data_IF_604314006664
#
_entry.id   IF_604314006664
#
_cell.length_a   1.000
_cell.length_b   1.000
_cell.length_c   1.000
_cell.angle_alpha   90.00
_cell.angle_beta   90.00
_cell.angle_gamma   90.00
#
_symmetry.space_group_name_H-M   'P 1'
#
loop_
_entity.id
_entity.type
_entity.pdbx_description
1 polymer ?
#
# COMPACT_ATOMS: atom_id res chain seq x y z
N UNK A 1 1.34 17.25 15.79
CA UNK A 1 2.23 16.29 16.27
C UNK A 1 3.46 17.28 16.45
N UNK A 2 4.61 16.53 17.65
CA UNK A 2 5.62 17.52 17.54
C UNK A 2 6.33 17.38 16.38
N UNK A 3 7.47 17.71 16.29
CA UNK A 3 8.33 18.23 15.07
C UNK A 3 9.69 18.47 16.00
N UNK A 4 10.83 17.39 15.95
CA UNK A 4 11.77 18.19 16.67
C UNK A 4 13.04 17.98 14.84
N UNK A 5 13.46 19.26 15.17
CA UNK A 5 14.41 19.50 14.38
C UNK A 5 16.13 19.72 15.05
N UNK A 6 17.33 19.38 14.22
CA UNK A 6 18.23 19.31 14.99
C UNK A 6 19.10 19.67 13.87
N UNK A 7 20.10 20.66 13.97
CA UNK A 7 21.09 21.44 13.17
C UNK A 7 22.17 20.88 13.89
N UNK A 8 23.33 20.03 13.31
CA UNK A 8 24.69 19.73 13.87
C UNK A 8 25.20 18.41 14.02
N UNK A 9 25.20 17.85 15.33
CA UNK A 9 25.12 16.44 15.31
C UNK A 9 24.43 15.67 16.63
N UNK A 10 23.92 15.13 16.06
CA UNK A 10 22.99 14.21 17.72
C UNK A 10 23.66 13.00 17.66
N UNK A 11 24.07 13.03 19.01
CA UNK A 11 24.33 11.79 19.43
C UNK A 11 23.38 10.90 20.25
N UNK A 12 23.09 10.11 20.46
CA UNK A 12 22.18 9.26 21.33
C UNK A 12 22.90 7.71 21.65
N UNK A 13 22.93 7.70 23.43
CA UNK A 13 23.61 6.43 23.76
C UNK A 13 22.03 5.27 24.69
N UNK A 14 21.55 4.60 24.07
CA UNK A 14 20.69 3.91 25.40
C UNK A 14 19.75 3.96 23.92
N UNK A 15 18.27 3.57 24.85
CA UNK A 15 16.99 3.44 24.22
C UNK A 15 16.43 5.00 23.26
N UNK A 16 16.25 5.14 22.46
CA UNK A 16 15.90 6.12 21.65
C UNK A 16 14.26 6.54 21.58
N UNK A 17 13.18 6.60 21.65
CA UNK A 17 12.06 6.61 21.19
C UNK A 17 11.45 7.69 20.20
N UNK A 18 10.79 8.32 19.30
CA UNK A 18 10.34 9.30 18.69
C UNK A 18 9.29 9.36 18.33
N UNK A 19 8.42 9.97 18.65
CA UNK A 19 6.84 10.19 17.61
C UNK A 19 6.79 11.36 16.97
N UNK A 20 6.53 10.95 15.99
CA UNK A 20 6.29 12.16 15.23
C UNK A 20 6.96 12.17 13.77
N UNK A 21 7.71 13.84 13.39
CA UNK A 21 9.00 13.81 12.66
C UNK A 21 10.17 14.04 13.14
N UNK A 22 11.24 13.51 13.11
CA UNK A 22 12.35 13.79 13.38
C UNK A 22 13.06 14.18 12.15
N UNK A 23 13.90 15.77 11.82
CA UNK A 23 14.87 16.31 10.90
C UNK A 23 16.06 16.72 11.49
N UNK A 24 17.20 15.51 11.08
CA UNK A 24 18.36 16.07 11.43
C UNK A 24 19.26 17.08 10.07
N UNK A 25 20.10 18.27 10.35
CA UNK A 25 20.85 18.40 9.12
C UNK A 25 22.29 18.24 10.02
N UNK A 26 23.54 17.47 9.19
CA UNK A 26 24.77 16.79 9.53
C UNK A 26 24.62 15.35 10.23
N UNK A 27 24.94 15.44 11.17
CA UNK A 27 25.24 13.52 11.62
C UNK A 27 24.09 13.38 12.47
N UNK A 28 23.43 11.92 12.47
CA UNK A 28 23.03 11.21 13.19
C UNK A 28 23.38 10.08 13.84
N UNK A 29 23.86 10.01 14.83
CA UNK A 29 24.44 9.05 15.49
C UNK A 29 23.34 8.09 16.85
N UNK A 30 23.30 6.96 16.18
CA UNK A 30 23.00 6.04 17.50
C UNK A 30 23.20 4.50 18.03
N UNK A 31 24.02 5.03 19.05
CA UNK A 31 24.57 3.38 19.93
C UNK A 31 23.19 2.94 20.30
N UNK A 32 23.08 1.48 20.44
CA UNK A 32 22.13 1.34 21.37
C UNK A 32 20.67 1.42 20.25
N UNK A 33 19.18 1.29 21.02
CA UNK A 33 17.90 1.39 20.48
C UNK A 33 17.67 2.46 19.96
N UNK A 34 17.15 2.77 18.53
CA UNK A 34 16.38 3.92 18.07
C UNK A 34 14.93 2.87 17.10
N UNK A 35 13.98 3.78 18.33
CA UNK A 35 12.42 3.77 17.53
C UNK A 35 11.98 4.79 17.26
N UNK A 36 11.69 4.77 15.88
CA UNK A 36 10.71 6.02 15.38
C UNK A 36 9.87 5.70 14.79
N UNK A 37 8.39 6.44 15.43
CA UNK A 37 7.18 6.20 14.76
C UNK A 37 6.53 7.11 13.83
N UNK A 38 6.44 7.22 12.49
CA UNK A 38 6.55 8.46 11.47
C UNK A 38 8.05 8.97 10.80
N UNK A 39 8.05 9.79 10.81
CA UNK A 39 8.92 10.27 9.64
C UNK A 39 10.98 10.73 10.19
N UNK A 40 11.40 9.65 9.71
CA UNK A 40 13.38 10.58 9.86
C UNK A 40 13.92 11.06 8.61
N UNK A 41 14.36 11.79 8.94
CA UNK A 41 15.06 12.64 7.91
C UNK A 41 16.31 12.99 8.08
N UNK A 42 17.24 12.36 7.48
CA UNK A 42 18.96 13.00 7.77
C UNK A 42 19.35 13.16 6.45
N UNK A 43 19.22 14.84 6.66
CA UNK A 43 20.58 15.27 6.04
C UNK A 43 22.37 15.45 5.69
N UNK A 44 22.73 14.43 5.52
CA UNK A 44 24.06 14.55 6.12
C UNK A 44 24.84 12.56 6.27
N UNK A 45 25.12 12.52 7.35
CA UNK A 45 25.21 11.23 7.96
C UNK A 45 24.19 10.49 9.30
N UNK A 46 23.43 9.49 8.54
CA UNK A 46 22.83 8.83 9.32
C UNK A 46 23.58 7.08 10.06
N UNK A 47 24.10 7.01 11.76
CA UNK A 47 24.97 6.17 11.67
C UNK A 47 23.99 5.28 13.27
N UNK A 48 24.17 3.59 12.53
CA UNK A 48 22.96 3.19 13.51
C UNK A 48 24.10 2.31 14.29
N UNK A 49 24.96 2.08 15.57
CA UNK A 49 24.93 0.97 15.96
C UNK A 49 24.27 0.21 16.82
N UNK A 50 23.65 -1.25 16.51
CA UNK A 50 22.77 -1.75 17.16
C UNK A 50 21.37 -2.09 17.01
N UNK A 51 19.94 -1.60 17.50
CA UNK A 51 18.94 -1.86 16.75
C UNK A 51 18.48 -0.39 15.88
N UNK A 52 17.97 0.09 14.88
CA UNK A 52 16.97 0.66 14.78
C UNK A 52 15.60 -0.07 13.78
N UNK A 53 14.19 0.39 14.49
CA UNK A 53 12.92 0.34 14.09
C UNK A 53 12.60 1.77 13.55
N UNK A 54 12.26 1.53 12.37
CA UNK A 54 11.00 2.76 12.18
C UNK A 54 10.14 2.55 11.07
N UNK A 55 8.72 2.73 11.76
CA UNK A 55 7.23 2.98 10.95
C UNK A 55 6.99 4.26 10.82
N UNK A 56 7.06 4.01 9.20
CA UNK A 56 6.90 4.95 8.48
C UNK A 56 7.58 5.53 7.26
N UNK A 57 8.31 6.55 7.69
CA UNK A 57 9.29 7.00 6.64
C UNK A 57 10.78 7.32 7.20
N UNK A 58 11.75 6.41 6.59
CA UNK A 58 13.52 6.78 6.68
C UNK A 58 13.66 7.45 5.46
N UNK A 59 14.06 8.86 5.75
CA UNK A 59 15.08 9.39 4.11
C UNK A 59 16.20 9.57 4.96
N UNK A 60 17.30 9.30 4.27
CA UNK A 60 18.90 9.62 4.58
C UNK A 60 18.95 10.25 2.90
N UNK A 61 19.81 11.56 2.85
CA UNK A 61 20.71 12.08 1.79
C UNK A 61 22.00 12.35 2.37
N UNK A 62 22.74 11.29 1.47
CA UNK A 62 24.28 11.22 2.07
C UNK A 62 25.09 9.70 2.30
N UNK A 63 25.54 9.67 3.68
CA UNK A 63 25.60 7.84 4.09
C UNK A 63 24.61 7.76 5.17
N UNK A 64 24.37 6.64 5.33
CA UNK A 64 23.59 5.61 5.90
C UNK A 64 24.45 4.60 5.91
N UNK A 65 25.10 4.41 7.42
CA UNK A 65 25.96 3.00 7.97
C UNK A 65 24.80 2.29 8.84
N UNK A 66 24.91 1.53 9.02
CA UNK A 66 24.21 0.14 10.19
C UNK A 66 25.49 -0.72 11.01
N UNK A 67 25.51 -1.18 11.32
CA UNK A 67 26.17 -1.80 12.37
C UNK A 67 25.36 -2.77 12.94
N UNK A 68 24.68 -3.87 13.01
CA UNK A 68 23.35 -4.65 14.10
C UNK A 68 22.20 -4.73 13.10
N UNK A 69 21.12 -4.69 13.60
CA UNK A 69 19.65 -4.75 12.63
C UNK A 69 19.14 -3.63 12.49
N UNK A 70 18.59 -3.48 11.29
CA UNK A 70 17.69 -2.33 10.92
C UNK A 70 16.60 -2.89 10.11
N UNK A 71 15.45 -2.53 10.77
CA UNK A 71 14.03 -2.75 10.20
C UNK A 71 13.72 -1.37 9.92
N UNK A 72 12.12 -1.54 9.01
CA UNK A 72 11.81 -0.35 8.14
C UNK A 72 10.62 -0.99 8.02
N UNK A 73 8.85 -0.73 8.46
CA UNK A 73 7.69 -0.66 8.09
C UNK A 73 7.62 0.85 7.06
N UNK A 74 7.26 0.39 6.02
CA UNK A 74 6.65 1.56 5.25
C UNK A 74 7.69 2.08 4.10
N UNK A 75 8.68 3.55 4.05
CA UNK A 75 9.73 3.62 3.17
C UNK A 75 10.82 3.91 3.48
N UNK A 76 11.78 3.33 3.01
CA UNK A 76 13.56 3.63 3.21
C UNK A 76 13.94 3.91 1.55
N UNK A 77 14.51 5.69 1.84
CA UNK A 77 14.95 5.79 0.85
C UNK A 77 16.54 7.01 0.89
N UNK A 78 17.64 6.14 0.59
CA UNK A 78 18.90 6.75 0.74
C UNK A 78 19.05 7.43 -0.70
N UNK A 79 19.69 8.69 -0.77
CA UNK A 79 20.31 9.29 -1.51
C UNK A 79 21.94 9.15 -1.57
N UNK A 80 22.26 8.58 -1.86
CA UNK A 80 23.94 8.69 -1.39
C UNK A 80 24.39 7.28 -1.14
N UNK A 81 25.06 7.02 0.04
CA UNK A 81 25.66 5.17 -0.21
C UNK A 81 25.19 4.92 1.48
N UNK A 82 24.65 3.40 0.79
CA UNK A 82 23.96 2.94 2.31
C UNK A 82 24.98 1.86 2.10
N UNK A 83 25.74 1.25 3.29
CA UNK A 83 26.78 0.64 4.05
C UNK A 83 25.86 -0.44 5.26
N UNK A 84 26.07 -1.68 5.62
CA UNK A 84 25.13 -2.47 6.05
C UNK A 84 26.20 -3.46 6.28
N UNK A 85 26.43 -3.66 7.86
CA UNK A 85 27.03 -4.79 8.44
C UNK A 85 25.74 -5.25 9.59
N UNK A 86 25.48 -6.62 9.38
CA UNK A 86 23.89 -6.73 10.18
C UNK A 86 23.29 -7.38 8.92
N UNK A 87 21.83 -7.40 9.41
CA UNK A 87 20.55 -7.69 9.31
C UNK A 87 19.80 -5.99 8.82
N UNK A 88 19.63 -5.77 7.55
CA UNK A 88 18.29 -4.75 6.60
C UNK A 88 17.35 -5.80 6.27
N UNK A 89 16.36 -5.29 7.24
CA UNK A 89 15.40 -5.67 6.49
C UNK A 89 14.27 -4.53 6.76
N UNK A 90 13.63 -4.34 5.25
CA UNK A 90 12.89 -3.36 4.55
C UNK A 90 11.58 -3.97 4.38
N UNK A 91 10.56 -3.90 4.93
CA UNK A 91 9.08 -4.35 4.42
C UNK A 91 8.53 -3.12 4.09
N UNK A 92 9.08 -2.46 2.66
CA UNK A 92 8.51 -1.33 1.98
C UNK A 92 7.36 -1.79 1.54
N UNK A 93 6.43 -1.25 1.44
CA UNK A 93 4.97 -1.61 0.89
C UNK A 93 5.68 -0.74 -0.56
N UNK A 94 6.63 -1.18 -0.89
CA UNK A 94 6.45 -1.23 -2.90
C UNK A 94 5.46 -2.10 -3.43
N UNK A 95 4.40 -1.09 -4.55
CA UNK A 95 3.61 -1.50 -5.10
C UNK A 95 3.83 -3.17 -5.71
N UNK A 96 3.20 -4.05 -5.56
CA UNK A 96 3.31 -5.76 -5.52
C UNK A 96 3.32 -5.42 -7.35
N UNK A 97 2.96 -4.70 -7.95
CA UNK A 97 3.23 -4.28 -9.45
C UNK A 97 3.08 -2.73 -10.06
N UNK A 98 4.75 -2.66 -10.86
CA UNK A 98 5.08 -1.61 -10.88
C UNK A 98 4.35 -1.16 -12.35
N UNK A 99 3.72 -0.16 -12.57
CA UNK A 99 3.80 0.23 -13.99
C UNK A 99 4.84 0.60 -15.00
N UNK A 100 5.57 0.51 -15.97
CA UNK A 100 6.82 0.57 -16.67
C UNK A 100 6.72 2.02 -16.74
N UNK A 101 7.63 2.87 -17.02
CA UNK A 101 7.78 4.68 -17.11
C UNK A 101 6.72 5.11 -18.19
N UNK A 102 6.00 5.94 -18.25
CA UNK A 102 5.07 6.31 -18.80
C UNK A 102 4.04 5.55 -19.37
N UNK A 103 3.96 4.26 -19.01
CA UNK A 103 2.70 3.65 -19.53
C UNK A 103 1.44 4.75 -18.28
N UNK A 104 0.38 4.58 -19.31
CA UNK A 104 -0.83 5.08 -19.15
C UNK A 104 -1.27 3.60 -18.01
N UNK A 105 -1.83 3.70 -16.77
CA UNK A 105 -3.03 3.64 -16.38
C UNK A 105 -4.55 3.18 -16.57
N UNK A 106 -4.87 2.08 -17.06
CA UNK A 106 -6.57 2.57 -17.59
C UNK A 106 -7.45 1.17 -16.42
N UNK A 107 -8.90 1.73 -16.40
CA UNK A 107 -9.56 0.15 -15.75
C UNK A 107 -8.88 -0.94 -16.41
N UNK A 108 -8.80 -1.92 -15.53
CA UNK A 108 -7.92 -3.65 -16.36
C UNK A 108 -9.22 -3.96 -16.35
N UNK A 109 -9.55 -5.19 -17.29
CA UNK A 109 -10.46 -6.12 -17.69
C UNK A 109 -11.83 -5.17 -18.31
N UNK A 110 -11.49 -3.98 -19.31
CA UNK A 110 -12.54 -3.40 -19.50
C UNK A 110 -13.60 -4.26 -20.89
N UNK A 111 -12.92 -5.54 -21.34
CA UNK A 111 -13.57 -5.89 -22.61
C UNK A 111 -14.75 -6.66 -21.83
N UNK A 112 -14.77 -6.94 -20.37
CA UNK A 112 -15.48 -7.65 -20.32
C UNK A 112 -16.80 -7.19 -20.18
N UNK A 113 -17.12 -5.59 -19.99
CA UNK A 113 -18.55 -4.83 -20.39
C UNK A 113 -18.86 -5.32 -21.42
N UNK A 114 -18.69 -5.37 -23.06
CA UNK A 114 -18.93 -5.86 -24.13
C UNK A 114 -19.73 -7.21 -23.80
N UNK A 115 -19.79 -8.29 -22.62
CA UNK A 115 -20.47 -9.71 -22.36
C UNK A 115 -21.51 -9.54 -21.36
N UNK A 116 -21.32 -8.33 -21.31
CA UNK A 116 -22.93 -7.80 -20.28
C UNK A 116 -24.22 -7.72 -20.69
N UNK A 117 -25.33 -8.75 -20.02
CA UNK A 117 -26.52 -7.79 -20.02
C UNK A 117 -27.20 -6.94 -19.35
N UNK A 118 -28.00 -6.60 -19.73
CA UNK A 118 -28.79 -5.55 -18.73
C UNK A 118 -28.94 -6.53 -17.38
N UNK A 119 -29.14 -5.46 -16.27
CA UNK A 119 -29.37 -6.29 -14.69
C UNK A 119 -28.37 -6.98 -14.57
N UNK A 120 -27.10 -6.95 -15.25
CA UNK A 120 -25.78 -7.94 -14.79
C UNK A 120 -25.25 -7.29 -13.69
N UNK A 121 -24.50 -7.86 -13.07
CA UNK A 121 -23.60 -7.59 -11.71
C UNK A 121 -22.35 -7.15 -12.28
N UNK A 122 -21.80 -5.86 -12.50
CA UNK A 122 -20.42 -5.78 -12.59
C UNK A 122 -19.77 -5.41 -11.27
N UNK A 123 -18.28 -6.08 -11.10
CA UNK A 123 -17.70 -5.61 -9.36
C UNK A 123 -16.47 -5.16 -10.01
N UNK A 124 -16.35 -3.99 -9.00
CA UNK A 124 -15.21 -3.11 -9.34
C UNK A 124 -14.38 -3.57 -8.16
N UNK A 125 -13.16 -3.69 -8.07
CA UNK A 125 -11.99 -3.63 -7.32
C UNK A 125 -10.76 -2.99 -7.36
N UNK A 126 -10.35 -3.18 -6.18
CA UNK A 126 -8.99 -1.85 -5.90
C UNK A 126 -7.82 -3.15 -6.66
N UNK A 127 -7.24 -2.75 -7.68
CA UNK A 127 -6.51 -3.42 -8.26
C UNK A 127 -6.92 -4.72 -8.85
N UNK A 128 -5.19 -5.90 -9.52
CA UNK A 128 -5.53 -6.60 -10.58
C UNK A 128 -6.42 -7.77 -9.82
N UNK A 129 -5.24 -7.92 -8.73
CA UNK A 129 -5.39 -9.56 -7.83
C UNK A 129 -7.23 -10.15 -7.56
N UNK A 130 -7.74 -8.81 -6.95
CA UNK A 130 -9.20 -8.83 -6.29
C UNK A 130 -9.67 -9.00 -7.40
N UNK A 131 -9.48 -8.50 -8.74
CA UNK A 131 -10.54 -8.62 -10.09
C UNK A 131 -10.24 -10.39 -10.35
N UNK A 132 -8.99 -10.57 -10.53
CA UNK A 132 -8.95 -12.24 -10.54
C UNK A 132 -9.39 -13.13 -9.86
N UNK A 133 -9.66 -12.22 -8.28
CA UNK A 133 -10.39 -13.86 -7.62
C UNK A 133 -11.95 -13.61 -7.51
N UNK A 134 -12.07 -12.46 -8.51
CA UNK A 134 -13.73 -12.11 -8.70
C UNK A 134 -14.10 -12.58 -9.67
N UNK A 135 -13.30 -13.04 -11.23
CA UNK A 135 -13.49 -13.92 -11.69
C UNK A 135 -13.01 -15.37 -11.68
N UNK A 136 -12.37 -15.58 -10.51
CA UNK A 136 -12.19 -17.20 -10.41
C UNK A 136 -13.41 -17.40 -9.48
N UNK A 137 -14.12 -16.79 -8.85
CA UNK A 137 -14.96 -16.46 -8.14
C UNK A 137 -16.98 -17.17 -9.25
N UNK A 138 -16.43 -16.73 -10.44
CA UNK A 138 -17.40 -16.89 -11.70
C UNK A 138 -18.15 -15.10 -11.63
N UNK A 139 -17.95 -14.08 -11.16
CA UNK A 139 -18.06 -12.93 -11.40
C UNK A 139 -17.84 -12.19 -11.98
N UNK A 140 -18.36 -10.96 -13.06
CA UNK A 140 -17.92 -10.43 -13.60
C UNK A 140 -17.33 -9.12 -13.25
N UNK A 141 -16.48 -8.95 -13.55
CA UNK A 141 -15.15 -7.93 -12.51
C UNK A 141 -14.09 -6.94 -13.57
N UNK A 142 -14.04 -5.70 -13.06
CA UNK A 142 -13.00 -4.79 -13.52
C UNK A 142 -12.23 -4.48 -12.36
N UNK A 143 -10.83 -3.65 -12.60
CA UNK A 143 -10.35 -2.90 -11.78
C UNK A 143 -9.62 -1.69 -12.00
N UNK A 144 -9.56 -0.92 -10.95
CA UNK A 144 -8.84 0.66 -10.66
C UNK A 144 -7.51 0.36 -10.08
N UNK A 145 -6.33 0.19 -10.83
CA UNK A 145 -5.30 0.11 -10.59
C UNK A 145 -5.01 1.05 -9.55
N UNK A 146 -5.32 1.74 -8.84
CA UNK A 146 -4.95 2.10 -7.94
C UNK A 146 -5.97 3.54 -7.39
N UNK A 147 -6.35 3.84 -6.24
CA UNK A 147 -7.45 4.54 -5.83
C UNK A 147 -7.08 5.82 -5.62
N UNK A 148 -5.83 5.90 -6.25
CA UNK A 148 -5.31 7.40 -6.63
C UNK A 148 -4.86 8.19 -7.96
N UNK A 149 -5.20 6.95 -8.58
CA UNK A 149 -5.27 6.67 -10.44
C UNK A 149 -6.07 7.15 -10.80
N UNK A 150 -7.30 7.26 -10.27
CA UNK A 150 -9.07 7.21 -11.06
C UNK A 150 -9.24 8.68 -11.94
N UNK A 151 -8.88 8.69 -12.83
CA UNK A 151 -9.31 9.65 -13.87
C UNK A 151 -10.13 10.84 -14.20
N UNK A 152 -10.73 11.73 -14.14
CA UNK A 152 -12.22 12.26 -14.97
C UNK A 152 -12.23 11.24 -16.27
N UNK A 153 -11.33 10.57 -17.11
CA UNK A 153 -11.55 10.09 -18.41
C UNK A 153 -12.60 8.73 -17.73
N UNK A 154 -11.47 7.98 -16.44
CA UNK A 154 -12.23 6.61 -16.35
C UNK A 154 -13.33 7.15 -15.63
N UNK A 155 -13.58 7.82 -14.75
CA UNK A 155 -15.07 8.46 -14.30
C UNK A 155 -15.90 8.46 -14.96
N UNK A 156 -15.92 9.15 -15.96
CA UNK A 156 -16.71 9.46 -17.30
C UNK A 156 -17.21 8.13 -17.65
N UNK A 157 -15.75 6.99 -18.03
CA UNK A 157 -16.04 5.81 -18.67
C UNK A 157 -16.91 4.85 -18.12
N UNK A 158 -17.00 5.00 -16.27
CA UNK A 158 -17.75 4.31 -15.73
C UNK A 158 -19.49 4.44 -15.70
N UNK A 159 -19.53 6.17 -15.62
CA UNK A 159 -21.07 6.70 -15.68
C UNK A 159 -21.59 6.01 -17.19
N UNK A 160 -20.56 6.24 -17.98
CA UNK A 160 -21.20 5.81 -19.39
C UNK A 160 -21.27 4.14 -19.93
N UNK A 161 -20.86 3.12 -19.09
CA UNK A 161 -20.77 1.71 -19.15
C UNK A 161 -22.47 1.49 -18.37
N UNK A 162 -22.68 2.48 -16.79
CA UNK A 162 -23.96 2.54 -16.67
C UNK A 162 -25.05 2.54 -17.19
N UNK A 163 -25.04 3.86 -18.00
CA UNK A 163 -26.05 3.88 -19.12
C UNK A 163 -26.26 3.17 -20.13
N UNK A 164 -25.24 2.79 -20.47
CA UNK A 164 -25.38 1.95 -21.87
C UNK A 164 -25.64 0.75 -21.87
N UNK A 165 -25.01 -0.05 -20.90
CA UNK A 165 -24.89 -1.44 -20.43
C UNK A 165 -26.63 -1.79 -19.60
N UNK A 166 -26.91 -0.70 -18.55
CA UNK A 166 -27.93 -0.74 -17.58
C UNK A 166 -27.40 -1.80 -16.74
N UNK A 167 -25.82 -2.05 -16.48
CA UNK A 167 -25.21 -2.77 -15.25
C UNK A 167 -25.58 -2.24 -14.08
N UNK A 168 -25.71 -3.53 -12.98
CA UNK A 168 -25.64 -2.86 -11.67
C UNK A 168 -24.15 -3.14 -11.03
N UNK A 169 -23.75 -1.83 -10.72
CA UNK A 169 -22.39 -1.95 -10.14
C UNK A 169 -22.49 -2.39 -8.71
N UNK A 170 -21.21 -2.88 -8.19
CA UNK A 170 -20.80 -4.13 -7.19
C UNK A 170 -19.30 -4.00 -6.70
N UNK A 171 -18.92 -3.55 -5.26
CA UNK A 171 -17.25 -3.00 -4.87
C UNK A 171 -17.99 -3.69 -3.51
N UNK A 172 -16.07 -4.39 -3.08
CA UNK A 172 -16.08 -5.08 -1.69
C UNK A 172 -14.84 -3.86 -1.66
N UNK A 173 -14.77 -2.79 -0.86
CA UNK A 173 -13.94 -2.01 -0.80
C UNK A 173 -13.17 -2.65 -0.04
N UNK A 174 -11.82 -2.60 0.09
CA UNK A 174 -10.39 -3.10 0.32
C UNK A 174 -10.55 -2.70 2.30
N UNK A 175 -10.77 -3.15 3.32
CA UNK A 175 -11.07 -2.61 4.39
C UNK A 175 -9.52 -1.79 4.59
N UNK A 176 -9.25 -0.56 4.38
CA UNK A 176 -8.69 0.44 4.48
C UNK A 176 -8.99 1.65 4.06
N UNK A 177 -8.08 2.53 4.74
CA UNK A 177 -8.59 4.13 4.13
C UNK A 177 -8.60 4.62 2.89
N UNK A 178 -7.97 3.94 1.66
CA UNK A 178 -7.70 4.14 0.39
C UNK A 178 -8.73 3.49 0.01
N UNK A 179 -9.00 2.56 0.31
CA UNK A 179 -10.66 1.60 -0.22
C UNK A 179 -11.50 2.23 0.09
N UNK A 180 -11.74 2.46 1.27
CA UNK A 180 -13.00 3.63 1.24
C UNK A 180 -12.98 4.61 0.66
N UNK A 181 -11.75 5.26 0.83
CA UNK A 181 -11.90 6.18 -0.09
C UNK A 181 -12.63 6.37 -1.54
N UNK A 182 -12.04 5.49 -2.11
CA UNK A 182 -12.00 5.13 -3.31
C UNK A 182 -13.31 4.58 -4.02
N UNK A 183 -14.39 3.75 -2.78
CA UNK A 183 -15.43 3.75 -2.77
C UNK A 183 -16.35 5.04 -2.80
N UNK A 184 -16.24 5.50 -1.93
CA UNK A 184 -16.77 6.80 -1.92
C UNK A 184 -16.45 7.97 -3.27
N UNK A 185 -15.14 8.12 -4.03
CA UNK A 185 -15.17 8.59 -5.14
C UNK A 185 -16.00 7.83 -6.49
N UNK A 186 -15.89 6.44 -6.46
CA UNK A 186 -16.41 5.94 -7.71
C UNK A 186 -18.42 6.06 -6.99
N UNK A 187 -18.77 6.23 -6.05
CA UNK A 187 -20.37 6.50 -5.42
C UNK A 187 -20.30 7.71 -5.70
N UNK A 188 -19.96 9.07 -6.04
CA UNK A 188 -20.30 10.19 -6.35
C UNK A 188 -20.38 10.31 -7.57
N UNK A 189 -20.01 9.12 -8.50
CA UNK A 189 -20.33 8.81 -10.27
C UNK A 189 -21.74 8.20 -10.09
N UNK A 190 -21.44 6.88 -9.81
CA UNK A 190 -22.35 5.79 -9.68
C UNK A 190 -23.16 5.46 -8.44
N UNK A 191 -24.23 6.69 -8.16
CA UNK A 191 -24.92 6.67 -6.60
C UNK A 191 -25.73 5.30 -6.66
N UNK A 192 -26.03 4.18 -7.61
CA UNK A 192 -26.34 3.10 -7.20
C UNK A 192 -25.52 1.97 -6.87
N UNK A 193 -24.11 2.57 -6.71
CA UNK A 193 -23.00 1.54 -6.75
C UNK A 193 -23.15 0.68 -5.28
N UNK A 194 -23.81 -0.39 -5.44
CA UNK A 194 -23.75 -1.87 -3.72
C UNK A 194 -22.24 -1.98 -2.94
N UNK A 195 -22.48 -1.25 -2.10
CA UNK A 195 -21.49 -1.36 -1.07
C UNK A 195 -21.72 -3.26 -0.51
N UNK A 196 -20.65 -3.99 -0.42
CA UNK A 196 -20.62 -5.13 -0.12
C UNK A 196 -19.47 -5.08 1.11
N UNK A 197 -19.78 -5.95 2.01
CA UNK A 197 -18.91 -5.65 3.67
C UNK A 197 -18.45 -7.43 3.62
N UNK A 198 -16.90 -7.18 3.23
CA UNK A 198 -15.52 -8.35 3.61
C UNK A 198 -15.81 -8.66 5.32
N UNK A 199 -15.61 -10.24 5.60
CA UNK A 199 -15.73 -10.73 6.82
C UNK A 199 -14.96 -10.16 7.52
N UNK A 200 -15.10 -10.09 8.59
CA UNK A 200 -13.45 -9.44 10.02
C UNK A 200 -12.67 -10.35 9.28
N UNK A 201 -11.59 -9.93 9.64
CA UNK A 201 -9.93 -10.53 9.49
C UNK A 201 -9.64 -10.83 7.87
N UNK A 202 -10.33 -10.65 6.77
CA UNK A 202 -9.90 -10.34 5.49
C UNK A 202 -9.73 -8.73 5.20
N UNK A 203 -8.68 -8.61 4.89
CA UNK A 203 -8.75 -6.97 4.13
C UNK A 203 -9.06 -6.68 2.77
N UNK A 204 -9.24 -7.76 1.72
CA UNK A 204 -9.61 -7.41 0.64
C UNK A 204 -10.23 -8.81 0.26
N UNK A 205 -10.82 -8.92 -0.68
CA UNK A 205 -11.29 -10.24 -1.93
C UNK A 205 -10.39 -11.08 -2.14
N UNK A 206 -9.31 -10.86 -2.28
CA UNK A 206 -8.17 -12.06 -2.97
C UNK A 206 -8.50 -12.57 -1.59
N UNK A 207 -8.05 -12.47 -0.68
CA UNK A 207 -8.17 -13.01 1.34
C UNK A 207 -9.30 -13.52 1.27
N UNK A 208 -10.21 -13.17 1.27
CA UNK A 208 -11.41 -13.43 1.38
C UNK A 208 -11.76 -14.80 0.26
N UNK A 209 -11.41 -14.76 -0.78
CA UNK A 209 -11.16 -16.08 -1.57
C UNK A 209 -10.71 -17.23 -1.30
N UNK A 210 -9.66 -16.41 -1.12
CA UNK A 210 -8.65 -17.67 -0.87
C UNK A 210 -8.90 -18.78 0.33
N UNK A 211 -9.26 -17.78 1.53
CA UNK A 211 -10.12 -18.65 2.98
C UNK A 211 -11.17 -19.56 2.69
N UNK A 212 -12.06 -18.87 1.86
CA UNK A 212 -13.33 -19.11 1.42
C UNK A 212 -13.84 -20.75 0.35
N UNK A 213 -12.46 -20.27 -0.83
CA UNK A 213 -13.14 -21.40 -2.11
C UNK A 213 -11.38 -21.76 -2.41
N UNK A 214 -10.71 -21.34 -1.23
CA UNK A 214 -9.37 -22.35 -2.24
C UNK A 214 -9.09 -23.46 -1.12
N UNK A 215 -9.40 -24.40 -1.27
CA UNK A 215 -9.20 -25.91 0.07
C UNK A 215 -7.90 -26.37 -0.14
N UNK A 216 -6.55 -25.85 -0.90
CA UNK A 216 -5.46 -25.92 -0.17
C UNK A 216 -5.13 -24.99 0.07
N UNK A 217 -5.63 -23.75 0.66
CA UNK A 217 -5.05 -22.59 1.46
C UNK A 217 -4.56 -22.95 2.90
N UNK A 218 -5.36 -23.53 3.82
CA UNK A 218 -5.20 -24.20 4.71
C UNK A 218 -3.74 -25.22 4.65
N UNK A 219 -3.49 -25.92 3.92
CA UNK A 219 -2.34 -26.64 3.98
C UNK A 219 -1.28 -26.09 3.39
N UNK A 220 -1.23 -25.11 3.12
CA UNK A 220 0.17 -24.55 2.81
C UNK A 220 0.19 -23.19 4.22
N UNK A 221 -0.81 -23.15 4.61
CA UNK A 221 -0.20 -21.96 5.82
C UNK A 221 -0.07 -22.82 7.29
N UNK A 222 -0.07 -24.26 7.07
CA UNK A 222 0.04 -24.84 8.31
C UNK A 222 1.60 -25.49 8.94
N UNK A 223 2.21 -24.98 7.24
CA UNK A 223 3.91 -25.66 7.52
C UNK A 223 4.39 -24.55 7.63
N UNK A 224 3.97 -23.16 8.56
CA UNK A 224 5.02 -22.63 8.56
C UNK A 224 4.38 -21.73 10.21
N UNK A 225 3.73 -22.38 10.61
CA UNK A 225 3.87 -22.61 12.41
C UNK A 225 4.39 -23.80 13.25
#
# INVERSE_FOLDING_TARGET
>A
SPSHQTEGSLQTKGSHQTEGSLRTEGSLRTVGSLQTVGSLRTEGSLRTEGSHQTEGSLRTEGLFQTEGSHQTEGSLRTEGSLQTKGSLRTESMAPRFRFPYGARCSIYNLPVVKMLKPGERLFITEGCSDCWAMLSAGHKAIAIPSATLLKPEDKQLLADIERQFQVEFHMFPDQDAPGESLFLQIREILPHLVHHQLPPGCKDFSEYYLESFCPYYYICTWKNK
#
